data_IF_757080653412
#
_entry.id   IF_757080653412
#
_cell.length_a   1.000
_cell.length_b   1.000
_cell.length_c   1.000
_cell.angle_alpha   90.00
_cell.angle_beta   90.00
_cell.angle_gamma   90.00
#
_symmetry.space_group_name_H-M   'P 1'
#
loop_
_entity.id
_entity.type
_entity.pdbx_description
1 polymer ?
#
# COMPACT_ATOMS: atom_id res chain seq x y z
N UNK A 1 -26.26 50.62 2.32
CA UNK A 1 -24.71 50.38 2.79
C UNK A 1 -24.26 48.58 2.55
N UNK A 2 -23.22 48.12 1.97
CA UNK A 2 -23.08 46.58 2.15
C UNK A 2 -21.57 46.82 2.67
N UNK A 3 -21.74 46.68 3.85
CA UNK A 3 -20.39 46.49 4.82
C UNK A 3 -19.44 45.19 3.95
N UNK A 4 -18.46 45.38 3.42
CA UNK A 4 -17.56 44.37 2.48
C UNK A 4 -16.63 44.28 3.33
N UNK A 5 -16.57 42.86 4.27
CA UNK A 5 -15.97 42.57 5.38
C UNK A 5 -14.78 42.37 4.46
N UNK A 6 -13.32 42.81 4.16
CA UNK A 6 -12.26 42.83 3.98
C UNK A 6 -11.56 41.49 4.38
N UNK A 7 -11.48 40.53 4.96
CA UNK A 7 -10.50 39.36 5.37
C UNK A 7 -8.84 39.42 4.94
N UNK A 8 -8.74 40.30 5.49
CA UNK A 8 -7.17 40.90 5.55
C UNK A 8 -6.35 39.32 5.98
N UNK A 9 -5.59 38.95 4.94
CA UNK A 9 -4.55 37.51 4.89
C UNK A 9 -3.63 38.20 5.77
N UNK A 10 -3.22 37.14 6.62
CA UNK A 10 -1.87 37.85 7.30
C UNK A 10 -0.80 37.11 6.87
N UNK A 11 0.32 37.94 7.09
CA UNK A 11 1.49 37.63 6.57
C UNK A 11 2.11 36.01 6.80
N UNK A 12 1.26 35.77 8.18
CA UNK A 12 1.68 34.04 8.26
C UNK A 12 1.33 33.06 7.62
N UNK A 13 -0.02 33.62 7.04
CA UNK A 13 -0.42 33.12 6.02
C UNK A 13 0.19 32.80 4.84
N UNK A 14 0.63 33.72 4.14
CA UNK A 14 1.59 34.12 2.78
C UNK A 14 2.75 32.81 3.20
N UNK A 15 3.41 33.30 3.83
CA UNK A 15 4.66 32.69 4.40
C UNK A 15 4.67 31.38 4.47
N UNK A 16 3.38 30.63 5.12
CA UNK A 16 2.93 28.99 5.17
C UNK A 16 2.76 28.56 3.56
N UNK A 17 1.98 29.07 2.51
CA UNK A 17 1.33 29.34 1.52
C UNK A 17 2.80 28.89 0.79
N UNK A 18 3.37 29.40 1.03
CA UNK A 18 5.18 29.46 -0.04
C UNK A 18 5.51 28.69 0.54
N UNK A 19 5.57 28.16 1.54
CA UNK A 19 6.59 26.92 1.97
C UNK A 19 6.33 25.84 1.45
N UNK A 20 4.79 25.57 1.58
CA UNK A 20 4.08 24.37 1.12
C UNK A 20 4.13 24.80 -0.54
N UNK A 21 4.46 25.43 -1.35
CA UNK A 21 4.53 25.70 -2.85
C UNK A 21 6.11 24.77 -3.06
N UNK A 22 6.98 25.32 -2.42
CA UNK A 22 8.51 25.05 -2.54
C UNK A 22 8.46 23.81 -2.35
N UNK A 23 7.57 23.37 -1.18
CA UNK A 23 7.96 22.18 -0.62
C UNK A 23 7.19 20.95 -1.99
N UNK A 24 6.18 21.06 -2.44
CA UNK A 24 5.73 20.33 -4.15
C UNK A 24 6.40 20.45 -4.85
N UNK A 25 6.60 21.49 -5.20
CA UNK A 25 7.94 22.13 -6.30
C UNK A 25 9.41 21.29 -5.89
N UNK A 26 9.65 20.91 -4.77
CA UNK A 26 10.72 20.07 -4.50
C UNK A 26 10.55 18.88 -4.72
N UNK A 27 9.02 18.27 -4.18
CA UNK A 27 8.40 16.86 -4.72
C UNK A 27 8.65 16.21 -6.13
N UNK A 28 8.37 17.58 -7.20
CA UNK A 28 8.08 18.06 -8.16
C UNK A 28 9.32 17.08 -9.09
N UNK A 29 10.71 18.42 -8.76
CA UNK A 29 11.82 17.94 -8.85
C UNK A 29 12.28 16.47 -8.72
N UNK A 30 12.08 15.89 -7.30
CA UNK A 30 12.54 14.54 -6.94
C UNK A 30 11.75 13.74 -8.26
N UNK A 31 10.61 13.53 -8.52
CA UNK A 31 9.58 12.78 -9.26
C UNK A 31 10.37 13.18 -10.36
N UNK A 32 10.56 13.85 -11.42
CA UNK A 32 11.24 14.03 -12.71
C UNK A 32 12.73 13.47 -12.76
N UNK A 33 13.68 13.74 -11.56
CA UNK A 33 14.94 13.20 -11.52
C UNK A 33 14.80 11.67 -10.99
N UNK A 34 13.82 11.25 -10.41
CA UNK A 34 13.56 9.49 -9.93
C UNK A 34 13.27 9.18 -11.35
N UNK A 35 12.33 9.58 -11.84
CA UNK A 35 11.70 8.85 -13.75
C UNK A 35 12.84 8.65 -14.59
N UNK A 36 13.73 9.69 -14.41
CA UNK A 36 15.12 9.64 -15.45
C UNK A 36 15.77 8.56 -15.20
N UNK A 37 15.96 7.99 -13.98
CA UNK A 37 16.76 7.12 -13.17
C UNK A 37 16.17 5.41 -13.69
N UNK A 38 14.43 5.59 -13.75
CA UNK A 38 13.60 4.16 -14.00
C UNK A 38 14.25 4.03 -15.43
N UNK A 39 13.67 4.98 -16.39
CA UNK A 39 13.49 4.56 -17.72
C UNK A 39 15.44 4.45 -18.20
N UNK A 40 16.30 4.86 -17.38
CA UNK A 40 17.50 4.04 -17.86
C UNK A 40 17.68 2.62 -17.35
N UNK A 41 16.68 2.41 -15.96
CA UNK A 41 16.90 1.04 -15.52
C UNK A 41 15.96 -0.11 -16.40
N UNK A 42 14.67 0.52 -16.78
CA UNK A 42 14.38 -0.11 -17.76
C UNK A 42 14.86 -0.48 -18.65
N UNK A 43 15.54 0.49 -19.42
CA UNK A 43 16.54 0.18 -20.74
C UNK A 43 17.43 -0.78 -20.65
N UNK A 44 18.09 -1.23 -19.33
CA UNK A 44 19.21 -1.76 -18.86
C UNK A 44 19.47 -3.13 -19.77
N UNK A 45 17.79 -3.69 -19.38
CA UNK A 45 18.11 -5.10 -20.33
C UNK A 45 18.81 -4.99 -22.03
N UNK A 46 18.20 -4.16 -22.61
CA UNK A 46 18.50 -3.62 -23.87
C UNK A 46 20.01 -3.06 -24.05
N UNK A 47 20.44 -2.46 -23.26
CA UNK A 47 21.73 -2.03 -23.07
C UNK A 47 23.19 -3.25 -23.18
N UNK A 48 22.37 -4.08 -21.80
CA UNK A 48 22.88 -5.26 -21.73
C UNK A 48 23.31 -6.28 -22.52
N UNK A 49 22.41 -6.39 -23.43
CA UNK A 49 22.39 -7.31 -24.55
C UNK A 49 22.87 -6.79 -25.69
N UNK A 50 23.35 -5.67 -25.73
CA UNK A 50 24.32 -4.83 -27.06
C UNK A 50 25.36 -4.72 -26.33
N UNK A 51 25.87 -5.17 -25.09
CA UNK A 51 27.42 -4.67 -24.18
C UNK A 51 28.41 -5.42 -24.93
N UNK A 52 29.61 -5.29 -24.60
CA UNK A 52 30.97 -6.57 -24.95
C UNK A 52 30.60 -6.97 -23.01
N UNK A 53 31.40 -7.98 -22.99
CA UNK A 53 31.49 -8.97 -22.02
C UNK A 53 32.13 -7.82 -21.07
N UNK A 54 33.42 -7.30 -21.24
CA UNK A 54 34.19 -6.62 -20.50
C UNK A 54 33.43 -5.43 -19.73
N UNK A 55 32.43 -4.95 -20.25
CA UNK A 55 31.15 -3.81 -19.72
C UNK A 55 30.06 -3.99 -19.27
N UNK A 56 29.46 -5.37 -18.99
CA UNK A 56 29.31 -5.52 -17.94
C UNK A 56 28.77 -5.75 -16.43
N UNK A 57 29.93 -6.08 -15.92
CA UNK A 57 29.74 -5.69 -15.13
C UNK A 57 29.70 -4.06 -14.15
N UNK A 58 30.53 -3.33 -15.11
CA UNK A 58 30.11 -2.01 -15.03
C UNK A 58 28.74 -1.52 -15.04
N UNK A 59 27.76 -2.34 -16.24
CA UNK A 59 26.78 -1.89 -16.10
C UNK A 59 25.68 -2.81 -15.01
N UNK A 60 26.14 -3.76 -14.83
CA UNK A 60 25.40 -4.23 -13.39
C UNK A 60 25.52 -3.43 -12.29
N UNK A 61 26.90 -2.93 -12.01
CA UNK A 61 26.83 -1.63 -11.08
C UNK A 61 26.07 -0.64 -11.05
N UNK A 62 26.18 -0.15 -12.35
CA UNK A 62 25.25 1.21 -12.26
C UNK A 62 24.00 1.29 -12.30
N UNK A 63 23.23 -0.41 -12.99
CA UNK A 63 22.04 -0.67 -12.32
C UNK A 63 21.46 -0.56 -10.61
N UNK A 64 22.51 -1.30 -10.59
CA UNK A 64 22.46 -1.34 -8.45
C UNK A 64 22.94 -0.34 -7.99
N UNK A 65 23.31 0.44 -8.38
CA UNK A 65 23.19 1.64 -7.66
C UNK A 65 22.09 2.85 -8.18
N UNK A 66 21.55 2.58 -9.46
CA UNK A 66 20.42 3.49 -9.88
C UNK A 66 19.53 3.25 -9.16
N UNK A 67 19.15 1.79 -8.72
CA UNK A 67 18.22 1.37 -7.92
C UNK A 67 18.38 1.44 -6.65
N UNK A 68 19.43 1.57 -6.09
CA UNK A 68 19.48 2.41 -4.75
C UNK A 68 18.94 3.44 -4.65
N UNK A 69 19.74 4.60 -5.34
CA UNK A 69 19.55 5.97 -5.76
C UNK A 69 17.83 6.21 -5.79
N UNK A 70 17.00 5.66 -6.69
CA UNK A 70 15.74 5.54 -6.78
C UNK A 70 14.77 5.38 -5.61
N UNK A 71 15.08 4.15 -4.55
CA UNK A 71 14.79 3.72 -3.35
C UNK A 71 15.00 4.77 -2.23
N UNK A 72 15.94 5.40 -2.29
CA UNK A 72 16.57 6.59 -1.27
C UNK A 72 15.75 7.73 -1.53
N UNK A 73 15.34 8.44 -2.81
CA UNK A 73 14.76 9.09 -3.50
C UNK A 73 13.27 9.01 -3.23
N UNK A 74 12.50 7.91 -2.85
CA UNK A 74 11.37 7.77 -2.51
C UNK A 74 11.43 8.36 -0.98
N UNK A 75 12.22 7.32 -0.40
CA UNK A 75 12.12 7.71 1.29
C UNK A 75 12.45 9.25 1.72
N UNK A 76 13.16 9.81 0.91
CA UNK A 76 13.78 11.20 1.28
C UNK A 76 14.86 10.88 2.36
N UNK A 77 15.87 10.26 2.59
CA UNK A 77 16.63 10.21 3.30
C UNK A 77 17.55 11.35 3.67
N UNK A 78 18.00 11.89 4.37
CA UNK A 78 18.59 12.82 4.64
C UNK A 78 19.79 12.08 5.42
N UNK A 79 21.27 12.71 5.36
CA UNK A 79 22.19 12.71 5.97
C UNK A 79 22.26 12.32 7.37
N UNK A 80 22.54 11.51 8.17
CA UNK A 80 22.35 10.83 9.41
C UNK A 80 20.96 10.95 9.71
N UNK A 81 20.05 10.37 9.20
CA UNK A 81 18.72 9.79 9.63
C UNK A 81 18.87 8.49 9.60
N UNK A 82 18.56 7.41 10.57
CA UNK A 82 18.43 5.86 10.80
C UNK A 82 17.17 5.44 10.05
N UNK A 83 16.33 6.48 10.36
CA UNK A 83 14.86 6.11 9.60
C UNK A 83 14.48 7.26 8.96
N UNK A 84 13.96 7.24 7.38
CA UNK A 84 13.46 8.74 7.53
C UNK A 84 11.85 8.38 8.09
N UNK A 85 11.21 9.96 7.65
CA UNK A 85 9.57 9.58 7.87
C UNK A 85 8.62 8.92 6.89
N UNK A 86 7.69 8.84 7.02
CA UNK A 86 6.65 8.71 5.28
C UNK A 86 6.44 9.67 5.09
N UNK A 87 7.01 11.22 5.23
CA UNK A 87 6.13 12.45 4.86
C UNK A 87 6.90 12.47 3.71
N UNK A 88 8.10 12.19 3.25
CA UNK A 88 8.48 12.62 1.65
C UNK A 88 7.67 11.46 0.63
N UNK A 89 7.93 10.22 0.91
CA UNK A 89 7.35 9.14 0.34
C UNK A 89 5.20 9.36 -0.25
N UNK A 90 5.11 9.58 0.72
CA UNK A 90 3.45 10.82 1.21
C UNK A 90 3.52 11.52 0.33
N UNK A 91 4.27 12.39 0.19
CA UNK A 91 4.60 13.75 -0.88
C UNK A 91 4.41 13.52 -2.32
N UNK A 92 4.86 12.41 -2.83
CA UNK A 92 5.52 11.78 -3.95
C UNK A 92 4.16 10.76 -4.54
N UNK A 93 3.34 10.25 -3.51
CA UNK A 93 2.29 9.23 -3.39
C UNK A 93 0.60 10.17 -3.68
N UNK A 94 0.99 11.54 -3.22
CA UNK A 94 -0.27 12.32 -3.90
C UNK A 94 0.22 12.76 -5.21
N UNK A 95 0.83 12.61 -5.85
CA UNK A 95 1.26 13.16 -7.33
C UNK A 95 0.28 11.89 -7.93
N UNK A 96 -0.05 12.22 -9.02
CA UNK A 96 -0.50 11.49 -10.18
C UNK A 96 0.59 10.59 -11.15
N UNK A 97 2.24 11.51 -11.03
CA UNK A 97 3.09 11.17 -11.75
C UNK A 97 4.23 10.12 -10.41
N UNK A 98 3.91 10.53 -9.18
CA UNK A 98 4.65 10.01 -8.37
C UNK A 98 3.75 8.39 -8.37
N UNK A 99 2.34 7.98 -8.27
CA UNK A 99 2.04 7.05 -8.05
C UNK A 99 2.42 5.75 -8.68
N UNK A 100 2.50 6.41 -9.69
CA UNK A 100 2.70 5.46 -11.66
C UNK A 100 3.89 5.28 -11.73
N UNK A 101 4.96 6.15 -10.86
CA UNK A 101 6.41 6.10 -10.60
C UNK A 101 6.80 4.86 -9.89
N UNK A 102 5.51 4.93 -8.37
CA UNK A 102 6.47 3.90 -7.94
C UNK A 102 5.96 2.95 -8.09
N UNK A 103 4.58 2.76 -9.05
CA UNK A 103 4.51 1.52 -9.13
C UNK A 103 5.68 0.65 -10.03
N UNK A 104 6.61 1.29 -11.25
CA UNK A 104 7.05 0.82 -11.95
C UNK A 104 8.33 0.75 -11.32
N UNK A 105 8.71 1.57 -10.07
CA UNK A 105 9.90 0.96 -9.05
C UNK A 105 10.07 -0.34 -8.65
N UNK A 106 8.82 -0.75 -7.92
CA UNK A 106 8.54 -1.86 -7.37
C UNK A 106 8.86 -3.04 -7.72
N UNK A 107 9.21 -3.44 -9.07
CA UNK A 107 9.70 -4.62 -9.60
C UNK A 107 10.92 -4.51 -9.36
N UNK A 108 12.01 -3.92 -9.33
CA UNK A 108 13.18 -3.50 -8.95
C UNK A 108 13.63 -3.78 -8.11
N UNK A 109 13.13 -3.01 -7.02
CA UNK A 109 13.41 -3.06 -5.47
C UNK A 109 13.98 -4.74 -4.90
N UNK A 110 14.51 -4.33 -4.07
CA UNK A 110 14.82 -5.76 -3.16
C UNK A 110 13.36 -6.40 -2.17
N UNK A 111 13.08 -7.11 -1.60
CA UNK A 111 11.60 -7.88 -1.06
C UNK A 111 12.05 -6.61 0.14
N UNK A 112 12.59 -6.49 0.99
CA UNK A 112 12.65 -5.34 1.64
C UNK A 112 12.06 -4.31 2.12
N UNK A 113 12.85 -3.18 0.38
CA UNK A 113 12.69 -2.49 -0.01
C UNK A 113 11.40 -1.88 -0.35
N UNK A 114 10.21 -3.37 -1.44
CA UNK A 114 9.51 -3.29 -1.89
C UNK A 114 8.13 -3.54 -0.21
N UNK A 115 8.83 -3.97 0.26
CA UNK A 115 7.98 -4.38 1.47
C UNK A 115 7.45 -3.26 2.29
N UNK A 116 9.06 -2.08 2.52
CA UNK A 116 8.41 -0.93 3.00
C UNK A 116 7.54 -0.07 2.47
N UNK A 117 8.02 -0.27 1.26
CA UNK A 117 6.87 0.91 0.77
C UNK A 117 5.42 0.22 0.68
N UNK A 118 5.00 -0.75 0.44
CA UNK A 118 3.83 -2.04 0.56
C UNK A 118 3.55 -0.99 1.87
N UNK A 119 4.19 -1.31 3.11
CA UNK A 119 3.70 -1.07 4.66
C UNK A 119 4.04 0.25 4.73
N UNK A 120 4.54 1.04 4.46
CA UNK A 120 4.02 3.29 4.71
C UNK A 120 2.90 3.12 3.58
N UNK A 121 1.98 2.13 2.70
CA UNK A 121 1.14 2.90 1.92
C UNK A 121 -0.06 2.31 2.45
N UNK A 122 -0.01 1.29 3.07
CA UNK A 122 -1.29 0.76 3.97
C UNK A 122 -0.99 1.19 5.29
N UNK A 123 -0.03 2.39 5.76
CA UNK A 123 -0.13 2.99 7.53
C UNK A 123 -1.00 3.95 7.07
N UNK A 124 -0.52 4.42 5.60
CA UNK A 124 -1.09 5.42 5.35
C UNK A 124 -2.25 5.79 4.59
N UNK A 125 -2.78 4.99 3.96
CA UNK A 125 -3.93 4.53 3.38
C UNK A 125 -4.65 5.23 2.94
N UNK A 126 -5.96 5.52 4.18
CA UNK A 126 -7.03 6.85 4.03
C UNK A 126 -6.81 7.69 3.17
N UNK A 127 -5.33 8.43 4.08
CA UNK A 127 -4.85 9.80 3.49
C UNK A 127 -4.87 9.99 2.10
N UNK A 128 -3.79 8.62 1.23
CA UNK A 128 -3.77 8.52 0.18
C UNK A 128 -5.04 8.80 -0.90
N UNK A 129 -5.84 7.70 0.17
CA UNK A 129 -7.17 7.39 -0.80
C UNK A 129 -7.84 8.87 -1.09
N UNK A 130 -8.07 10.33 0.21
CA UNK A 130 -8.46 10.93 0.00
C UNK A 130 -7.71 12.20 -0.81
N UNK A 131 -6.58 11.82 -1.30
CA UNK A 131 -5.59 12.11 -2.11
C UNK A 131 -6.06 11.83 -3.79
N UNK A 132 -6.14 10.77 -3.54
CA UNK A 132 -6.18 10.09 -4.57
C UNK A 132 -7.42 9.73 -5.86
N UNK A 133 -8.97 10.82 -4.74
CA UNK A 133 -9.81 10.92 -4.83
C UNK A 133 -10.42 11.82 -6.62
N UNK A 134 -9.66 12.38 -7.18
CA UNK A 134 -10.02 13.45 -8.47
C UNK A 134 -8.65 12.40 -9.26
N UNK A 135 -7.83 11.57 -8.92
CA UNK A 135 -6.59 11.15 -10.16
C UNK A 135 -7.65 9.65 -10.49
N UNK A 136 -7.19 8.78 -9.71
CA UNK A 136 -7.88 6.94 -9.50
C UNK A 136 -6.81 6.36 -9.75
N UNK A 137 -5.76 6.82 -9.39
CA UNK A 137 -4.71 6.18 -9.84
C UNK A 137 -4.36 5.05 -8.86
N UNK A 138 -4.77 5.08 -7.87
CA UNK A 138 -3.87 3.91 -7.05
C UNK A 138 -4.17 2.76 -7.33
N UNK A 139 -4.63 2.10 -8.10
CA UNK A 139 -5.28 0.78 -8.60
C UNK A 139 -3.64 0.20 -9.39
N UNK A 140 -2.92 1.59 -9.83
CA UNK A 140 -1.77 0.98 -10.88
C UNK A 140 -0.70 0.14 -9.85
N UNK A 141 -0.93 0.49 -8.66
CA UNK A 141 -0.16 -0.37 -7.56
C UNK A 141 -0.62 -1.66 -7.40
N UNK A 142 -1.40 -2.19 -7.42
CA UNK A 142 -2.00 -3.51 -6.96
C UNK A 142 -1.39 -4.87 -7.67
N UNK A 143 -0.82 -4.74 -8.90
CA UNK A 143 -0.14 -5.57 -9.75
C UNK A 143 1.19 -5.41 -9.14
N UNK A 144 1.96 -5.02 -9.06
CA UNK A 144 3.12 -4.47 -8.83
C UNK A 144 2.98 -5.20 -6.98
N UNK A 145 2.59 -4.53 -6.00
CA UNK A 145 2.28 -5.14 -4.85
C UNK A 145 1.74 -6.68 -4.81
N UNK A 146 1.09 -7.15 -5.47
CA UNK A 146 0.44 -8.78 -5.41
C UNK A 146 1.86 -9.32 -5.93
N UNK A 147 2.87 -8.74 -6.66
CA UNK A 147 3.90 -9.81 -6.81
C UNK A 147 4.89 -9.57 -5.51
N UNK A 148 4.98 -7.94 -4.67
CA UNK A 148 5.58 -8.35 -3.70
C UNK A 148 5.04 -8.66 -2.26
N UNK A 149 3.87 -9.03 -2.70
CA UNK A 149 3.03 -10.17 -1.48
C UNK A 149 3.61 -11.50 -1.19
N UNK A 150 3.73 -12.49 -2.94
CA UNK A 150 4.43 -13.48 -2.85
C UNK A 150 5.71 -13.99 -2.13
N UNK A 151 6.73 -12.64 -1.86
CA UNK A 151 7.64 -12.77 -1.41
C UNK A 151 7.69 -12.72 -0.05
N UNK A 152 6.73 -12.24 1.16
CA UNK A 152 6.43 -11.93 1.85
C UNK A 152 6.20 -12.77 2.64
N UNK A 153 7.10 -13.13 4.31
CA UNK A 153 6.45 -14.19 5.25
C UNK A 153 4.95 -13.50 6.13
N UNK A 154 4.55 -14.94 6.70
CA UNK A 154 3.46 -14.63 7.29
C UNK A 154 3.39 -13.63 8.59
N UNK A 155 4.53 -13.58 9.33
CA UNK A 155 4.38 -12.25 9.95
C UNK A 155 4.20 -10.74 9.48
N UNK A 156 4.93 -10.82 8.33
CA UNK A 156 4.53 -9.52 7.70
C UNK A 156 3.29 -9.17 6.79
N UNK A 157 2.48 -10.61 6.19
CA UNK A 157 1.10 -10.38 5.97
C UNK A 157 0.65 -9.99 7.11
N UNK A 158 0.32 -11.17 8.27
CA UNK A 158 -0.39 -9.94 9.85
C UNK A 158 -0.18 -9.09 9.80
N UNK A 159 0.91 -8.30 9.90
CA UNK A 159 1.49 -7.19 10.17
C UNK A 159 0.38 -6.08 9.14
N UNK A 160 0.31 -6.36 7.76
CA UNK A 160 0.18 -5.69 6.61
C UNK A 160 -1.95 -5.82 7.22
N UNK A 161 -2.43 -6.65 7.71
CA UNK A 161 -3.66 -7.00 8.02
C UNK A 161 -3.61 -5.79 8.91
N UNK A 162 -3.06 -6.10 9.48
CA UNK A 162 -2.65 -4.80 10.98
C UNK A 162 -3.09 -3.88 10.99
N UNK A 163 -2.43 -3.19 9.90
CA UNK A 163 -2.05 -1.84 9.39
C UNK A 163 -3.45 -1.26 8.27
N UNK A 164 -3.82 -2.51 7.34
CA UNK A 164 -4.88 -1.87 6.78
C UNK A 164 -6.11 -1.86 7.41
N UNK A 165 -6.21 -2.85 8.71
CA UNK A 165 -7.97 -2.74 9.40
C UNK A 165 -7.45 -1.87 10.81
N UNK A 166 -6.54 -1.21 11.19
CA UNK A 166 -6.21 -0.73 12.00
C UNK A 166 -7.16 -0.86 13.22
N UNK A 167 -6.87 -2.02 13.66
CA UNK A 167 -8.13 -3.02 14.39
C UNK A 167 -6.94 -2.70 16.18
N UNK A 168 -7.86 -2.87 17.11
CA UNK A 168 -7.33 -2.64 18.16
C UNK A 168 -6.51 -4.04 18.79
N UNK A 169 -5.17 -4.15 19.55
CA UNK A 169 -4.77 -4.97 19.76
C UNK A 169 -5.63 -6.31 20.92
N UNK A 170 -6.22 -5.66 21.25
CA UNK A 170 -7.35 -6.24 22.23
C UNK A 170 -8.98 -6.38 22.16
N UNK A 171 -9.46 -6.90 22.50
CA UNK A 171 -11.08 -6.68 21.88
C UNK A 171 -11.37 -6.00 23.35
N UNK A 172 -11.13 -4.82 24.01
CA UNK A 172 -11.83 -4.73 25.33
C UNK A 172 -12.74 -3.06 24.82
N UNK A 173 -13.83 -3.32 25.43
CA UNK A 173 -14.89 -2.44 24.93
C UNK A 173 -15.44 -2.26 22.92
N UNK A 174 -16.97 -2.08 23.12
CA UNK A 174 -17.42 -1.74 21.75
C UNK A 174 -16.55 -0.62 20.72
N UNK A 175 -15.46 -0.47 20.03
CA UNK A 175 -15.18 0.84 19.97
C UNK A 175 -15.65 1.23 18.74
N UNK A 176 -15.93 2.74 18.21
CA UNK A 176 -16.82 3.75 17.44
C UNK A 176 -16.07 3.04 16.41
N UNK A 177 -17.28 3.42 15.38
CA UNK A 177 -16.97 3.02 13.67
C UNK A 177 -15.28 3.41 13.19
N UNK A 178 -14.59 2.07 13.31
CA UNK A 178 -12.96 2.16 12.88
C UNK A 178 -12.93 2.95 11.03
N UNK A 179 -12.95 4.25 11.40
CA UNK A 179 -12.86 4.89 10.05
C UNK A 179 -11.81 4.92 8.99
N UNK A 180 -10.75 4.05 9.77
CA UNK A 180 -9.64 4.00 8.71
C UNK A 180 -10.09 2.52 7.80
N UNK A 181 -10.22 1.44 8.55
CA UNK A 181 -11.13 0.20 7.67
C UNK A 181 -12.28 0.68 6.88
N UNK A 182 -13.14 1.69 7.45
CA UNK A 182 -14.35 2.08 6.84
C UNK A 182 -13.84 2.78 5.64
N UNK A 183 -12.68 3.90 5.45
CA UNK A 183 -12.66 4.52 4.52
C UNK A 183 -11.42 3.27 3.02
N UNK A 184 -10.82 2.21 3.90
CA UNK A 184 -10.35 1.39 2.91
C UNK A 184 -11.31 0.27 2.37
N UNK A 185 -12.03 -0.03 2.99
CA UNK A 185 -13.32 -0.60 2.33
C UNK A 185 -14.35 0.18 1.25
N UNK A 186 -14.56 1.55 1.61
CA UNK A 186 -14.86 2.18 0.79
C UNK A 186 -14.38 2.64 -0.01
N UNK A 187 -13.36 2.42 -0.59
CA UNK A 187 -12.70 2.97 -1.65
C UNK A 187 -11.68 0.99 -2.65
N UNK A 188 -12.04 1.44 -3.92
CA UNK A 188 -11.87 0.78 -4.49
C UNK A 188 -10.05 0.02 -4.53
N UNK A 189 -9.43 1.03 -4.31
CA UNK A 189 -8.14 0.17 -4.59
C UNK A 189 -7.92 -0.39 -2.87
N UNK A 190 -8.23 0.60 -1.63
CA UNK A 190 -8.26 -0.23 -0.65
C UNK A 190 -8.78 -1.59 -0.10
N UNK A 191 -10.21 -2.15 -0.88
CA UNK A 191 -10.55 -3.14 -0.51
C UNK A 191 -9.89 -4.32 -1.73
N UNK A 192 -9.50 -4.00 -2.74
CA UNK A 192 -8.50 -4.80 -3.63
C UNK A 192 -7.69 -5.24 -2.93
N UNK A 193 -6.86 -4.07 -2.05
CA UNK A 193 -5.29 -4.40 -1.42
C UNK A 193 -5.74 -5.19 -0.68
N UNK A 194 -6.82 -5.22 0.63
CA UNK A 194 -6.87 -6.12 1.57
C UNK A 194 -7.26 -7.34 1.23
N UNK A 195 -8.05 -7.74 -0.12
CA UNK A 195 -8.12 -8.78 -0.82
C UNK A 195 -6.90 -9.70 -1.10
N UNK A 196 -6.00 -8.95 -1.68
CA UNK A 196 -4.58 -9.71 -1.82
C UNK A 196 -4.30 -9.85 -0.72
N UNK A 197 -3.87 -9.03 0.39
CA UNK A 197 -3.09 -9.73 1.55
C UNK A 197 -4.36 -10.54 2.10
N UNK A 198 -5.23 -10.82 2.46
CA UNK A 198 -5.63 -11.79 3.11
C UNK A 198 -5.58 -13.28 2.12
N UNK A 199 -5.62 -12.83 1.14
CA UNK A 199 -5.89 -14.50 0.00
C UNK A 199 -4.21 -14.77 0.50
N UNK A 200 -2.96 -13.88 0.49
CA UNK A 200 -1.79 -14.52 0.75
C UNK A 200 -1.66 -15.05 1.64
N UNK A 201 -2.30 -14.23 2.99
CA UNK A 201 -1.91 -15.02 4.51
C UNK A 201 -3.35 -16.48 4.24
N UNK A 202 -3.93 -16.58 3.69
CA UNK A 202 -4.40 -17.81 3.72
C UNK A 202 -3.67 -18.74 2.56
N UNK A 203 -2.76 -18.61 1.59
CA UNK A 203 -2.00 -19.63 1.15
C UNK A 203 -0.80 -19.87 2.03
N UNK A 204 -0.25 -18.71 2.96
CA UNK A 204 0.25 -19.29 4.19
C UNK A 204 0.16 -20.20 5.00
N UNK A 205 -1.11 -20.08 5.24
CA UNK A 205 -1.66 -20.41 6.67
C UNK A 205 -2.04 -22.03 6.12
N UNK A 206 -2.47 -22.33 4.81
CA UNK A 206 -2.41 -23.80 4.22
C UNK A 206 -1.23 -24.33 3.91
N UNK A 207 -0.28 -23.63 3.27
CA UNK A 207 0.92 -24.31 3.09
C UNK A 207 1.86 -24.47 3.91
N UNK A 208 1.97 -24.01 4.57
CA UNK A 208 3.52 -24.41 5.63
C UNK A 208 3.08 -24.42 7.01
N UNK A 209 3.12 -26.03 6.99
CA UNK A 209 3.08 -26.71 8.10
C UNK A 209 3.83 -26.58 9.70
N UNK A 210 5.19 -25.88 9.45
CA UNK A 210 5.57 -25.22 10.32
C UNK A 210 5.78 -23.90 10.72
N UNK A 211 4.36 -23.01 10.58
CA UNK A 211 4.04 -21.59 11.15
C UNK A 211 4.44 -22.04 12.57
N UNK A 212 5.02 -20.81 12.74
CA UNK A 212 5.81 -20.51 14.46
C UNK A 212 4.29 -20.40 15.28
N UNK A 213 4.08 -21.22 16.20
CA UNK A 213 2.77 -20.93 16.48
C UNK A 213 1.92 -19.82 17.25
N UNK A 214 3.33 -18.76 17.16
CA UNK A 214 2.78 -17.56 18.30
C UNK A 214 2.37 -16.39 16.69
N UNK A 215 2.76 -16.69 15.86
CA UNK A 215 2.42 -16.13 14.11
C UNK A 215 1.04 -16.54 14.00
N UNK A 216 0.93 -17.69 13.75
CA UNK A 216 -0.73 -18.39 13.70
C UNK A 216 -1.40 -17.81 14.79
N UNK A 217 -1.56 -17.84 16.14
CA UNK A 217 -1.89 -17.21 16.95
C UNK A 217 -2.90 -15.53 17.26
N UNK A 218 -2.00 -15.07 16.35
CA UNK A 218 -1.42 -13.65 16.26
C UNK A 218 -2.44 -13.84 14.97
N UNK A 219 -2.24 -13.63 13.95
CA UNK A 219 -3.10 -13.69 13.00
C UNK A 219 -4.61 -14.32 12.77
N UNK A 220 -5.01 -15.42 13.88
CA UNK A 220 -6.29 -16.13 14.15
C UNK A 220 -7.14 -15.02 14.93
N UNK A 221 -6.77 -14.36 15.72
CA UNK A 221 -6.74 -13.10 16.73
C UNK A 221 -7.46 -12.37 15.32
N UNK A 222 -6.19 -11.41 14.77
CA UNK A 222 -6.05 -10.52 14.15
C UNK A 222 -7.59 -11.05 12.89
N UNK A 223 -8.16 -12.07 12.50
CA UNK A 223 -8.81 -12.58 11.57
C UNK A 223 -10.01 -12.76 12.49
N UNK A 224 -10.19 -13.35 13.12
CA UNK A 224 -11.41 -13.36 14.22
C UNK A 224 -12.00 -11.90 14.61
N UNK A 225 -11.08 -10.73 14.66
CA UNK A 225 -11.67 -9.52 14.55
C UNK A 225 -11.87 -8.52 13.17
N UNK A 226 -10.83 -9.10 12.23
CA UNK A 226 -11.27 -8.01 11.04
C UNK A 226 -12.67 -9.14 10.53
N UNK A 227 -12.98 -10.05 10.72
CA UNK A 227 -14.46 -11.15 10.05
C UNK A 227 -15.74 -10.38 11.35
N UNK A 228 -15.65 -9.84 11.91
CA UNK A 228 -16.38 -8.89 12.97
C UNK A 228 -16.53 -7.61 12.56
N UNK A 229 -15.67 -7.10 12.21
CA UNK A 229 -15.69 -5.67 11.46
C UNK A 229 -16.28 -5.69 10.02
N UNK A 230 -15.95 -6.82 9.48
CA UNK A 230 -16.55 -7.08 7.47
C UNK A 230 -18.02 -7.31 8.46
N UNK A 231 -18.39 -8.36 8.96
CA UNK A 231 -19.89 -8.78 9.16
C UNK A 231 -20.21 -7.52 9.75
N UNK A 232 -19.92 -6.37 10.33
CA UNK A 232 -20.48 -5.42 10.66
C UNK A 232 -21.09 -3.99 9.76
N UNK A 233 -19.58 -3.85 8.92
CA UNK A 233 -19.96 -2.58 7.64
C UNK A 233 -20.96 -2.76 6.48
N UNK A 234 -22.28 -1.91 6.26
CA UNK A 234 -23.28 -2.07 5.18
C UNK A 234 -22.65 -2.24 4.23
N UNK A 235 -23.40 -3.35 3.38
CA UNK A 235 -23.12 -3.84 2.09
C UNK A 235 -23.16 -2.20 1.10
N UNK A 236 -23.72 -1.58 1.44
CA UNK A 236 -24.01 -0.43 0.43
C UNK A 236 -22.97 0.47 0.32
N UNK A 237 -21.90 0.20 1.86
CA UNK A 237 -20.74 1.33 1.89
C UNK A 237 -19.69 0.50 1.68
N UNK A 238 -19.57 -0.80 0.86
CA UNK A 238 -18.42 -1.64 -0.13
C UNK A 238 -18.47 -1.07 -1.18
N UNK A 239 -16.54 -0.80 -1.52
CA UNK A 239 -16.34 -0.41 -2.79
C UNK A 239 -16.71 -1.70 -3.87
N UNK A 240 -16.46 -1.78 -4.81
CA UNK A 240 -16.39 -2.73 -6.06
C UNK A 240 -14.63 -3.06 -6.35
N UNK A 241 -14.13 -4.50 -5.54
CA UNK A 241 -13.17 -4.80 -5.91
C UNK A 241 -12.17 -4.68 -7.08
N UNK A 242 -11.14 -4.27 -7.65
CA UNK A 242 -10.76 -4.98 -9.25
C UNK A 242 -10.76 -6.60 -9.25
N UNK A 243 -10.56 -7.47 -8.76
CA UNK A 243 -10.73 -8.82 -8.50
C UNK A 243 -10.89 -9.59 -6.58
N UNK A 244 -11.35 -10.71 -6.80
CA UNK A 244 -11.86 -11.43 -5.77
C UNK A 244 -11.05 -12.55 -6.00
N UNK A 245 -10.26 -12.50 -4.78
CA UNK A 245 -9.38 -14.02 -4.82
C UNK A 245 -10.50 -15.20 -4.68
N UNK A 246 -10.18 -16.02 -4.98
CA UNK A 246 -11.10 -17.59 -4.84
C UNK A 246 -11.19 -18.17 -3.40
N UNK A 247 -9.63 -18.07 -3.02
CA UNK A 247 -9.89 -18.72 -1.43
C UNK A 247 -9.87 -17.58 -0.49
N UNK A 248 -10.52 -16.56 -0.69
CA UNK A 248 -11.26 -16.38 0.77
C UNK A 248 -12.22 -17.17 1.33
N UNK A 249 -13.25 -17.37 0.61
CA UNK A 249 -14.43 -18.36 1.33
C UNK A 249 -13.63 -18.92 1.84
N UNK A 250 -12.51 -19.88 1.70
CA UNK A 250 -11.65 -20.97 2.38
C UNK A 250 -11.13 -20.24 3.73
N UNK A 251 -10.46 -19.46 3.40
CA UNK A 251 -10.30 -18.52 4.67
C UNK A 251 -11.39 -18.06 5.89
N UNK A 252 -12.07 -17.54 5.48
CA UNK A 252 -13.46 -17.23 6.18
C UNK A 252 -13.87 -18.44 6.98
N UNK A 253 -14.08 -19.45 6.65
CA UNK A 253 -14.47 -21.09 6.90
C UNK A 253 -13.68 -20.57 7.86
N UNK A 254 -13.11 -20.93 8.22
CA UNK A 254 -11.98 -21.14 9.55
C UNK A 254 -12.63 -20.00 10.74
N UNK A 255 -12.82 -19.19 11.08
CA UNK A 255 -13.07 -17.92 11.39
C UNK A 255 -14.54 -18.15 11.77
N UNK A 256 -15.50 -18.42 11.00
CA UNK A 256 -17.19 -18.01 11.09
C UNK A 256 -18.04 -19.19 10.97
N UNK A 257 -19.09 -19.21 11.77
CA UNK A 257 -20.44 -20.32 11.15
C UNK A 257 -20.45 -19.96 10.01
N UNK A 258 -21.33 -21.19 9.21
CA UNK A 258 -21.53 -20.99 8.15
C UNK A 258 -23.23 -19.94 7.97
N UNK A 259 -23.60 -19.93 9.00
CA UNK A 259 -24.50 -18.20 8.43
C UNK A 259 -23.49 -17.43 8.11
N UNK A 260 -23.33 -17.04 9.25
CA UNK A 260 -22.03 -15.76 8.72
C UNK A 260 -21.31 -15.59 7.59
N UNK A 261 -20.60 -16.86 6.88
CA UNK A 261 -20.16 -17.18 6.30
C UNK A 261 -21.04 -17.15 4.73
N UNK A 262 -21.89 -17.62 4.72
CA UNK A 262 -23.11 -17.23 3.21
C UNK A 262 -23.37 -15.70 3.54
N UNK A 263 -23.55 -14.97 4.83
CA UNK A 263 -23.71 -13.44 4.75
C UNK A 263 -22.36 -12.75 4.08
N UNK A 264 -20.60 -13.46 4.47
CA UNK A 264 -19.81 -12.37 4.13
C UNK A 264 -19.85 -12.88 2.34
N UNK A 265 -19.95 -14.00 1.65
CA UNK A 265 -20.20 -14.70 0.57
C UNK A 265 -20.85 -13.62 -0.35
N UNK A 266 -22.12 -13.51 0.27
CA UNK A 266 -23.33 -12.15 -0.77
C UNK A 266 -22.71 -11.16 -1.11
N UNK A 267 -22.14 -10.75 0.57
CA UNK A 267 -21.49 -9.15 0.94
C UNK A 267 -20.19 -9.13 0.14
N UNK A 268 -19.34 -9.92 -0.23
CA UNK A 268 -18.27 -9.65 -0.60
C UNK A 268 -18.13 -9.67 -2.10
N UNK A 269 -19.24 -10.79 -2.55
CA UNK A 269 -19.15 -11.28 -3.54
C UNK A 269 -18.05 -12.15 -4.25
N UNK A 270 -17.87 -13.06 -2.90
CA UNK A 270 -16.64 -13.93 -2.78
C UNK A 270 -16.90 -15.04 -4.33
N UNK A 271 -16.08 -15.55 -4.68
CA UNK A 271 -16.41 -16.84 -5.86
C UNK A 271 -15.41 -17.45 -5.05
N UNK A 272 -16.70 -18.54 -5.31
CA UNK A 272 -16.41 -20.32 -5.22
C UNK A 272 -14.87 -20.18 -6.04
N UNK A 273 -13.74 -21.04 -6.17
CA UNK A 273 -12.22 -21.62 -6.96
C UNK A 273 -12.70 -22.35 -7.37
N UNK A 274 -12.85 -22.56 -8.67
CA UNK A 274 -13.10 -23.85 -9.53
C UNK A 274 -12.22 -25.13 -9.04
N UNK A 275 -12.67 -25.95 -8.21
CA UNK A 275 -11.55 -26.58 -7.96
C UNK A 275 -11.08 -27.81 -9.06
#
# INVERSE_FOLDING_TARGET
>A
MIDAVVTSRSEDDETKEKQVRDKRRQTLVTIEKTYSLLLDVEDYERRYLLSLEGERPALMGERKQKICDMYDNLRGKAPGQERPSDDHFMQIMCIRKGKRLVARILPFLSPEQAADVLMATARNLPFLIKKDAQDEVLPCLLRPFSHVLYHLPLGTVTSLVQQLTNLPQSATAPAPTNLHLAAVLQNKFGLSLLYLVLSRGEELQSSDANTELMQDNQWTELMLMATRELLRIPQVALAKPVSTPSNLISLFSRYVDQQKLNLLETKLHLVHGIR
#
